data_IF_034884082934
#
_entry.id   IF_034884082934
#
_cell.length_a   1.000
_cell.length_b   1.000
_cell.length_c   1.000
_cell.angle_alpha   90.00
_cell.angle_beta   90.00
_cell.angle_gamma   90.00
#
_symmetry.space_group_name_H-M   'P 1'
#
loop_
_entity.id
_entity.type
_entity.pdbx_description
1 polymer ?
#
# COMPACT_ATOMS: atom_id res chain seq x y z
N UNK A 1 -1.50 4.43 -13.65
CA UNK A 1 -0.73 5.99 -13.47
C UNK A 1 -0.34 6.09 -12.05
N UNK A 2 0.72 6.67 -11.73
CA UNK A 2 1.02 6.66 -9.70
C UNK A 2 0.39 7.74 -9.09
N UNK A 3 -0.11 7.60 -7.91
CA UNK A 3 -0.61 9.17 -7.11
C UNK A 3 0.73 9.20 -5.99
N UNK A 4 1.11 8.22 -5.39
CA UNK A 4 1.84 8.82 -4.52
C UNK A 4 3.40 7.73 -4.69
N UNK A 5 4.66 8.23 -4.00
CA UNK A 5 5.63 7.63 -3.51
C UNK A 5 6.04 7.81 -2.73
N UNK A 6 6.46 6.76 -1.67
CA UNK A 6 7.62 7.16 -0.36
C UNK A 6 8.50 6.01 -0.27
N UNK A 7 9.58 6.71 -0.02
CA UNK A 7 10.92 5.33 0.70
C UNK A 7 10.27 4.89 1.64
N UNK A 8 11.02 3.46 2.28
CA UNK A 8 10.74 2.40 3.14
C UNK A 8 11.47 3.28 4.23
N UNK A 9 11.31 3.18 5.28
CA UNK A 9 12.05 3.80 6.60
C UNK A 9 13.48 3.47 6.68
N UNK A 10 13.83 1.83 6.15
CA UNK A 10 14.47 1.67 6.35
C UNK A 10 15.62 1.81 4.87
N UNK A 11 15.10 2.18 4.13
CA UNK A 11 16.05 2.77 3.14
C UNK A 11 16.29 1.50 2.04
N UNK A 12 15.58 0.20 2.30
CA UNK A 12 15.58 -0.56 1.04
C UNK A 12 15.04 -0.92 -0.03
N UNK A 13 13.82 0.11 0.23
CA UNK A 13 12.97 -0.03 -1.05
C UNK A 13 12.44 1.28 -0.95
N UNK A 14 11.16 1.41 -1.90
CA UNK A 14 10.57 2.48 -1.74
C UNK A 14 8.77 1.85 -2.17
N UNK A 15 7.85 2.54 -2.02
CA UNK A 15 6.24 2.31 -2.10
C UNK A 15 5.77 3.22 -2.96
N UNK A 16 5.14 2.64 -3.96
CA UNK A 16 4.40 3.34 -5.34
C UNK A 16 2.45 3.04 -5.01
N UNK A 17 2.05 3.94 -5.46
CA UNK A 17 0.73 3.48 -5.30
C UNK A 17 0.00 4.39 -6.69
N UNK A 18 -1.20 3.56 -6.55
CA UNK A 18 -1.99 3.46 -8.31
C UNK A 18 -3.60 4.49 -8.43
N UNK A 19 -3.73 4.94 -9.24
CA UNK A 19 -5.25 4.99 -9.06
C UNK A 19 -6.47 3.83 -8.83
N UNK A 20 -5.85 2.91 -9.38
CA UNK A 20 -6.34 1.54 -9.36
C UNK A 20 -6.36 0.86 -8.12
N UNK A 21 -6.25 1.87 -6.91
CA UNK A 21 -6.56 0.89 -5.85
C UNK A 21 -5.62 -0.01 -5.95
N UNK A 22 -4.42 0.40 -5.72
CA UNK A 22 -3.15 -0.71 -5.79
C UNK A 22 -1.69 0.00 -5.11
N UNK A 23 -1.38 -0.58 -4.25
CA UNK A 23 0.09 -0.56 -3.75
C UNK A 23 1.16 -1.23 -4.01
N UNK A 24 2.46 -0.95 -4.38
CA UNK A 24 3.35 -1.76 -4.70
C UNK A 24 4.73 -1.29 -4.35
N UNK A 25 5.49 -2.50 -3.67
CA UNK A 25 6.71 -2.58 -2.95
C UNK A 25 7.24 -2.63 -3.39
N UNK A 26 8.23 -1.83 -4.03
CA UNK A 26 9.43 -2.00 -5.04
C UNK A 26 10.84 -2.02 -3.68
N UNK A 27 11.83 -3.03 -4.37
CA UNK A 27 13.38 -3.12 -3.50
C UNK A 27 14.44 -2.85 -4.15
N UNK A 28 15.41 -2.00 -4.06
CA UNK A 28 16.38 -1.27 -4.82
C UNK A 28 17.53 -2.78 -5.36
N UNK A 29 17.79 -3.34 -4.37
CA UNK A 29 18.50 -4.59 -4.15
C UNK A 29 18.07 -5.52 -5.30
N UNK A 30 18.95 -5.49 -6.79
CA UNK A 30 18.44 -5.61 -7.72
C UNK A 30 18.62 -7.92 -7.72
N UNK A 31 19.13 -8.16 -6.57
CA UNK A 31 19.79 -9.65 -6.30
C UNK A 31 17.97 -10.89 -6.60
N UNK A 32 18.58 -11.43 -7.20
CA UNK A 32 17.07 -12.26 -7.44
C UNK A 32 16.20 -12.80 -6.04
N UNK A 33 17.14 -13.09 -4.85
CA UNK A 33 16.62 -13.18 -3.59
C UNK A 33 15.89 -11.84 -2.97
N UNK A 34 16.12 -10.97 -3.27
CA UNK A 34 15.62 -9.79 -2.99
C UNK A 34 13.98 -9.22 -3.70
N UNK A 35 14.82 -8.95 -5.02
CA UNK A 35 13.44 -9.05 -5.72
C UNK A 35 12.19 -10.30 -5.84
N UNK A 36 12.55 -11.33 -5.13
CA UNK A 36 11.53 -12.38 -4.33
C UNK A 36 10.29 -11.44 -3.42
N UNK A 37 11.11 -10.64 -2.72
CA UNK A 37 9.93 -10.25 -1.59
C UNK A 37 9.44 -9.02 -1.74
N UNK A 38 9.21 -8.88 -3.47
CA UNK A 38 8.42 -7.43 -3.86
C UNK A 38 6.98 -8.48 -3.54
N UNK A 39 5.93 -7.03 -3.52
CA UNK A 39 4.66 -7.46 -3.00
C UNK A 39 3.89 -6.41 -3.49
N UNK A 40 2.17 -6.81 -3.94
CA UNK A 40 1.54 -5.37 -4.15
C UNK A 40 0.01 -6.24 -3.70
N UNK A 41 -0.08 -4.83 -2.93
CA UNK A 41 -1.41 -4.68 -2.45
C UNK A 41 -2.43 -4.52 -2.89
N UNK A 42 -3.94 -5.52 -2.86
CA UNK A 42 -5.02 -4.46 -3.65
C UNK A 42 -5.87 -3.96 -2.01
N UNK A 43 -6.27 -2.33 -2.66
CA UNK A 43 -6.23 -1.46 -1.38
C UNK A 43 -7.73 -0.72 -1.31
N UNK A 44 -8.52 -0.53 -0.91
CA UNK A 44 -9.85 0.42 -0.98
C UNK A 44 -10.07 -0.01 -2.46
N UNK A 45 -11.05 -1.24 -2.32
CA UNK A 45 -11.97 -1.86 -3.20
C UNK A 45 -13.24 -2.14 -2.17
N UNK A 46 -14.48 -1.56 -2.84
CA UNK A 46 -15.70 -1.81 -2.13
C UNK A 46 -16.80 -2.13 -3.27
N UNK A 47 -17.60 -3.28 -2.91
CA UNK A 47 -18.22 -4.46 -3.61
C UNK A 47 -19.52 -3.73 -3.36
N UNK A 48 -20.14 -2.65 -3.84
CA UNK A 48 -21.38 -2.08 -3.77
C UNK A 48 -22.73 -2.42 -5.04
N UNK A 49 -23.46 -3.03 -4.61
CA UNK A 49 -25.03 -3.65 -5.52
C UNK A 49 -24.32 -4.95 -6.37
N UNK A 50 -23.03 -5.44 -6.48
CA UNK A 50 -22.46 -6.54 -7.05
C UNK A 50 -21.49 -5.54 -7.95
N UNK A 51 -21.35 -4.21 -7.51
CA UNK A 51 -20.59 -3.49 -8.67
C UNK A 51 -18.59 -3.57 -7.61
N UNK A 52 -17.64 -3.94 -8.41
CA UNK A 52 -16.72 -3.52 -7.55
C UNK A 52 -15.70 -1.79 -7.71
N UNK A 53 -16.11 -1.37 -6.77
CA UNK A 53 -15.76 0.13 -7.02
C UNK A 53 -14.11 -0.03 -6.43
N UNK A 54 -13.50 0.84 -6.78
CA UNK A 54 -12.13 1.19 -7.02
C UNK A 54 -11.87 2.32 -6.94
N UNK A 55 -11.16 2.60 -5.49
CA UNK A 55 -10.58 4.07 -5.18
C UNK A 55 -9.37 4.36 -5.53
N UNK A 56 -9.11 5.46 -5.83
CA UNK A 56 -7.64 5.94 -6.21
C UNK A 56 -6.72 6.27 -4.61
N UNK A 57 -5.68 5.38 -4.54
CA UNK A 57 -5.05 5.92 -3.07
C UNK A 57 -4.08 6.92 -3.57
N UNK A 58 -4.42 7.68 -2.96
CA UNK A 58 -3.94 9.10 -2.77
C UNK A 58 -2.72 9.75 -1.73
N UNK A 59 -3.05 8.78 -0.51
CA UNK A 59 -2.35 9.00 0.31
C UNK A 59 -1.22 7.92 1.10
N UNK A 60 0.18 7.95 1.02
CA UNK A 60 0.73 6.75 1.82
C UNK A 60 1.68 7.70 2.73
N UNK A 61 1.75 6.72 3.83
CA UNK A 61 2.68 7.10 4.53
C UNK A 61 3.43 6.06 5.52
N UNK A 62 4.43 5.91 5.56
CA UNK A 62 5.33 4.79 6.39
C UNK A 62 5.30 5.48 7.89
N UNK A 63 5.39 4.37 8.45
CA UNK A 63 5.50 4.37 10.16
C UNK A 63 6.84 4.33 10.49
N UNK A 64 7.51 6.11 11.03
CA UNK A 64 9.16 5.66 11.50
C UNK A 64 9.65 4.44 11.70
N UNK A 65 9.09 3.94 12.65
CA UNK A 65 9.78 2.80 13.41
C UNK A 65 9.32 1.10 13.05
N UNK A 66 8.29 0.90 12.75
CA UNK A 66 7.98 -0.32 12.22
C UNK A 66 7.77 -0.81 10.91
N UNK A 67 8.26 -0.20 10.36
CA UNK A 67 8.52 -0.53 8.37
C UNK A 67 6.90 -1.09 8.12
N UNK A 68 6.12 -0.83 9.10
CA UNK A 68 4.58 -0.82 8.24
C UNK A 68 4.27 0.68 7.87
N UNK A 69 3.57 0.68 6.88
CA UNK A 69 2.76 1.99 6.12
C UNK A 69 1.00 2.08 6.24
N UNK A 70 0.74 3.11 6.04
CA UNK A 70 -0.84 3.55 5.79
C UNK A 70 -1.28 3.79 4.55
N UNK A 71 -2.28 3.30 4.07
CA UNK A 71 -3.25 4.50 2.88
C UNK A 71 -4.03 5.15 3.39
N UNK A 72 -4.64 6.05 2.40
CA UNK A 72 -5.99 6.71 2.55
C UNK A 72 -6.17 6.95 1.35
N UNK A 73 -7.52 6.98 1.01
CA UNK A 73 -8.01 7.22 -0.23
C UNK A 73 -9.45 7.94 0.23
N UNK A 74 -10.19 8.23 -0.92
CA UNK A 74 -11.59 8.89 -1.26
C UNK A 74 -12.94 8.07 -0.78
N UNK A 75 -12.49 6.61 -0.50
CA UNK A 75 -13.79 5.68 -0.05
C UNK A 75 -14.23 6.45 1.76
N UNK A 76 -13.29 7.54 2.41
CA UNK A 76 -13.10 7.65 3.59
C UNK A 76 -12.68 6.96 4.85
N UNK A 77 -11.63 5.61 4.47
CA UNK A 77 -11.17 4.73 5.52
C UNK A 77 -9.38 4.60 5.33
N UNK A 78 -9.40 4.30 6.52
CA UNK A 78 -7.48 4.25 6.52
C UNK A 78 -7.40 2.98 6.72
N UNK A 79 -6.31 2.05 5.80
CA UNK A 79 -5.69 0.41 5.87
C UNK A 79 -4.34 0.81 6.42
N UNK A 80 -4.07 0.29 7.35
CA UNK A 80 -2.66 -0.83 7.92
C UNK A 80 -2.34 -2.06 7.15
N UNK A 81 -0.88 -1.40 6.67
CA UNK A 81 -0.48 -2.69 5.93
C UNK A 81 0.80 -3.13 6.50
N UNK A 82 1.93 -4.16 6.42
CA UNK A 82 2.85 -4.85 6.72
C UNK A 82 3.24 -5.47 5.28
N UNK A 83 4.31 -4.99 4.85
CA UNK A 83 5.27 -5.44 3.65
C UNK A 83 5.89 -6.31 3.79
N UNK A 84 6.56 -6.57 5.24
CA UNK A 84 7.12 -7.75 5.45
C UNK A 84 6.68 -9.32 5.61
N UNK A 85 5.22 -9.04 6.22
CA UNK A 85 4.12 -10.05 6.17
C UNK A 85 3.41 -10.00 5.19
N UNK A 86 3.49 -9.32 4.13
CA UNK A 86 2.69 -9.24 3.10
C UNK A 86 1.21 -9.36 3.26
N UNK A 87 0.72 -8.74 4.56
CA UNK A 87 -1.11 -8.42 4.60
C UNK A 87 -1.39 -7.13 5.21
N UNK A 88 -2.69 -6.77 5.27
CA UNK A 88 -2.97 -5.96 5.81
C UNK A 88 -3.27 -6.26 7.03
N UNK A 89 -3.01 -5.41 8.17
CA UNK A 89 -2.71 -5.38 9.41
C UNK A 89 -4.42 -5.10 10.15
N UNK A 90 -4.96 -3.61 9.75
CA UNK A 90 -6.49 -3.18 10.18
C UNK A 90 -6.50 -2.11 9.46
N UNK A 91 -7.99 -1.89 9.35
CA UNK A 91 -8.75 -1.32 8.23
C UNK A 91 -9.48 0.23 9.92
N UNK A 92 -9.40 1.21 9.93
CA UNK A 92 -10.41 2.23 10.58
C UNK A 92 -11.41 2.10 9.81
N UNK A 93 -12.25 2.51 10.72
CA UNK A 93 -13.88 2.48 10.74
C UNK A 93 -13.85 3.80 9.58
N UNK A 94 -14.94 3.67 8.86
CA UNK A 94 -15.56 4.65 7.81
C UNK A 94 -15.65 5.89 8.62
N UNK A 95 -15.05 7.23 8.72
CA UNK A 95 -15.79 8.47 8.94
C UNK A 95 -17.25 9.27 8.39
#
# INVERSE_FOLDING_TARGET
MTRAIRCMSNGQGYTSTSFEGRVAVELFDTSTEVQSEKCTFKCHWQTIDKFDIIYPVNVLVFHPHFGTFATGDGDSMVSFWNSAAKRALRQLPKY
#
